data_IF_362540345766
#
_entry.id   IF_362540345766
#
_cell.length_a   1.000
_cell.length_b   1.000
_cell.length_c   1.000
_cell.angle_alpha   90.00
_cell.angle_beta   90.00
_cell.angle_gamma   90.00
#
_symmetry.space_group_name_H-M   'P 1'
#
loop_
_entity.id
_entity.type
_entity.pdbx_description
1 polymer ?
#
# COMPACT_ATOMS: atom_id res chain seq x y z
N UNK A 1 10.56 -65.88 64.14
CA UNK A 1 11.47 -64.61 64.80
C UNK A 1 12.39 -64.06 64.53
N UNK A 2 12.89 -63.03 63.97
CA UNK A 2 14.37 -61.86 63.66
C UNK A 2 15.01 -62.44 63.36
N UNK A 3 15.51 -62.59 62.02
CA UNK A 3 16.51 -61.45 61.45
C UNK A 3 17.68 -61.34 62.07
N UNK A 4 18.50 -60.74 61.75
CA UNK A 4 19.89 -59.48 60.82
C UNK A 4 21.19 -59.99 59.95
N UNK A 5 20.96 -59.45 59.41
CA UNK A 5 22.12 -59.26 58.97
C UNK A 5 23.67 -58.98 58.70
N UNK A 6 25.05 -58.89 58.12
CA UNK A 6 25.63 -58.34 58.41
C UNK A 6 26.68 -58.65 56.92
N UNK A 7 27.17 -56.87 56.99
CA UNK A 7 27.80 -56.57 55.67
C UNK A 7 29.86 -56.79 55.67
N UNK A 8 30.30 -56.69 54.74
CA UNK A 8 31.93 -55.92 54.73
C UNK A 8 32.47 -56.20 53.69
N UNK A 9 32.61 -55.39 52.66
CA UNK A 9 33.84 -54.55 52.11
C UNK A 9 34.95 -56.22 51.16
N UNK A 10 35.76 -55.16 49.92
CA UNK A 10 35.88 -53.65 49.37
C UNK A 10 36.55 -54.49 48.54
N UNK A 11 36.31 -53.28 47.45
CA UNK A 11 36.97 -52.64 46.62
C UNK A 11 38.10 -52.53 45.96
N UNK A 12 38.20 -53.28 44.37
CA UNK A 12 39.81 -52.56 43.68
C UNK A 12 38.89 -51.88 42.30
N UNK A 13 40.24 -51.40 41.90
CA UNK A 13 39.55 -50.13 40.85
C UNK A 13 39.96 -50.66 39.32
N UNK A 14 38.42 -50.26 38.25
CA UNK A 14 39.04 -50.68 37.22
C UNK A 14 38.35 -49.83 35.88
N UNK A 15 38.86 -49.02 35.01
CA UNK A 15 39.16 -47.86 34.64
C UNK A 15 37.67 -46.62 33.94
N UNK A 16 37.80 -45.26 33.97
CA UNK A 16 37.44 -44.42 33.16
C UNK A 16 37.03 -44.74 31.92
N UNK A 17 36.45 -44.67 30.89
CA UNK A 17 35.80 -44.96 29.58
C UNK A 17 34.46 -43.95 29.81
N UNK A 18 34.51 -42.83 29.15
CA UNK A 18 34.17 -41.57 28.73
C UNK A 18 32.71 -42.41 27.70
N UNK A 19 31.60 -42.66 28.05
CA UNK A 19 30.53 -43.04 26.83
C UNK A 19 29.88 -41.85 26.60
N UNK A 20 29.76 -41.06 25.71
CA UNK A 20 29.04 -40.19 25.10
C UNK A 20 27.61 -40.92 24.74
N UNK A 21 26.44 -40.42 25.10
CA UNK A 21 25.11 -40.75 24.70
C UNK A 21 24.63 -39.64 23.98
N UNK A 22 24.30 -39.94 22.82
CA UNK A 22 23.92 -39.11 21.93
C UNK A 22 22.01 -39.44 22.09
N UNK A 23 21.44 -38.50 22.66
CA UNK A 23 20.23 -38.46 22.96
C UNK A 23 19.30 -38.14 21.44
N UNK A 24 19.30 -39.32 21.20
CA UNK A 24 17.85 -38.72 19.71
C UNK A 24 16.75 -38.85 19.84
N UNK A 25 16.91 -37.39 19.26
CA UNK A 25 15.19 -36.93 19.14
C UNK A 25 14.42 -37.53 18.41
N UNK A 26 13.09 -38.04 18.80
CA UNK A 26 12.27 -38.45 18.46
C UNK A 26 12.07 -37.86 16.78
N UNK A 27 12.09 -39.01 15.66
CA UNK A 27 11.92 -37.52 14.21
C UNK A 27 9.88 -37.77 14.20
N UNK A 28 9.84 -36.54 14.37
CA UNK A 28 8.56 -36.12 13.99
C UNK A 28 8.17 -36.32 12.84
N UNK A 29 7.45 -37.86 12.87
CA UNK A 29 6.40 -38.17 11.36
C UNK A 29 6.13 -37.32 10.44
N UNK A 30 6.15 -36.49 9.08
CA UNK A 30 5.97 -36.04 8.18
C UNK A 30 3.99 -36.76 8.64
N UNK A 31 3.10 -35.57 9.02
CA UNK A 31 1.77 -35.96 8.93
C UNK A 31 1.06 -35.43 6.88
N UNK A 32 1.34 -36.77 6.00
CA UNK A 32 1.00 -36.58 5.33
C UNK A 32 -0.56 -36.64 5.44
N UNK A 33 -0.89 -35.72 4.56
CA UNK A 33 -2.53 -36.23 3.87
C UNK A 33 -3.89 -35.82 4.67
N UNK A 34 -4.22 -34.45 4.91
CA UNK A 34 -5.99 -34.21 5.23
C UNK A 34 -6.31 -34.06 3.55
N UNK A 35 -7.10 -34.98 3.58
CA UNK A 35 -8.40 -34.81 2.63
C UNK A 35 -8.74 -33.48 2.51
N UNK A 36 -8.84 -32.79 1.17
CA UNK A 36 -8.81 -31.04 1.15
C UNK A 36 -10.38 -31.04 1.25
N UNK A 37 -10.25 -30.93 2.20
CA UNK A 37 -12.20 -30.16 2.63
C UNK A 37 -11.79 -28.79 0.96
N UNK A 38 -13.26 -28.94 0.55
CA UNK A 38 -13.25 -27.48 -0.27
C UNK A 38 -13.42 -26.49 0.23
N UNK A 39 -12.20 -25.00 0.39
CA UNK A 39 -12.14 -23.89 0.90
C UNK A 39 -13.43 -23.44 0.84
N UNK A 40 -13.85 -23.57 1.92
CA UNK A 40 -15.45 -22.98 2.72
C UNK A 40 -15.54 -21.43 2.24
N UNK A 41 -15.93 -21.19 1.46
CA UNK A 41 -15.80 -19.17 0.97
C UNK A 41 -16.99 -18.94 1.27
N UNK A 42 -17.90 -18.58 2.14
CA UNK A 42 -18.97 -17.15 2.77
C UNK A 42 -18.38 -16.21 2.49
N UNK A 43 -19.81 -15.69 1.06
CA UNK A 43 -20.02 -14.10 0.31
C UNK A 43 -21.49 -13.64 1.03
N UNK A 44 -21.04 -12.05 1.07
CA UNK A 44 -21.92 -11.22 1.88
C UNK A 44 -22.12 -10.01 0.62
N UNK A 45 -23.06 -9.65 0.74
CA UNK A 45 -23.54 -8.63 0.06
C UNK A 45 -23.40 -7.59 0.77
N UNK A 46 -22.61 -6.41 0.90
CA UNK A 46 -22.62 -4.99 1.29
C UNK A 46 -23.34 -3.80 0.82
N UNK A 47 -23.99 -3.44 1.09
CA UNK A 47 -24.69 -1.87 0.64
C UNK A 47 -23.71 -0.62 0.50
N UNK A 48 -23.20 0.02 -0.01
CA UNK A 48 -22.21 1.07 0.02
C UNK A 48 -22.67 2.12 -0.19
N UNK A 49 -24.13 2.28 0.21
CA UNK A 49 -24.84 3.65 0.06
C UNK A 49 -25.39 3.80 -0.90
N UNK A 50 -25.36 4.61 -2.01
CA UNK A 50 -25.72 5.34 -3.10
C UNK A 50 -24.48 5.11 -4.34
N UNK A 51 -23.72 4.94 -3.64
CA UNK A 51 -22.38 4.15 -4.73
C UNK A 51 -22.65 2.76 -5.12
N UNK A 52 -23.80 1.82 -4.85
CA UNK A 52 -24.30 0.74 -5.26
C UNK A 52 -23.80 -0.41 -4.16
N UNK A 53 -23.16 -1.66 -4.69
CA UNK A 53 -22.82 -2.83 -3.13
C UNK A 53 -21.30 -3.32 -3.93
N UNK A 54 -20.73 -3.89 -2.64
CA UNK A 54 -19.72 -4.81 -2.85
C UNK A 54 -19.91 -6.21 -1.88
N UNK A 55 -19.41 -7.13 -2.81
CA UNK A 55 -19.63 -8.93 -1.93
C UNK A 55 -18.45 -9.19 -1.46
N UNK A 56 -18.30 -9.14 0.10
CA UNK A 56 -17.14 -9.46 -0.02
C UNK A 56 -16.97 -10.88 0.61
N UNK A 57 -16.09 -11.62 0.65
CA UNK A 57 -15.88 -13.17 1.22
C UNK A 57 -14.68 -13.52 1.96
N UNK A 58 -15.76 -14.00 2.91
CA UNK A 58 -15.05 -14.87 4.02
C UNK A 58 -14.42 -16.23 3.58
N UNK A 59 -13.10 -16.35 3.48
CA UNK A 59 -12.63 -17.54 3.87
C UNK A 59 -12.24 -18.66 5.01
N UNK A 60 -12.14 -19.87 5.31
CA UNK A 60 -12.08 -20.44 6.18
C UNK A 60 -12.88 -19.95 7.68
N UNK A 61 -14.26 -19.67 7.20
CA UNK A 61 -14.79 -19.06 8.44
C UNK A 61 -15.08 -20.18 9.68
N UNK A 62 -14.44 -21.16 9.10
CA UNK A 62 -15.05 -22.39 10.79
C UNK A 62 -13.72 -22.30 11.75
N UNK A 63 -12.57 -21.55 11.24
CA UNK A 63 -11.62 -21.48 12.15
C UNK A 63 -11.48 -20.31 12.74
N UNK A 64 -12.71 -19.17 12.77
CA UNK A 64 -13.30 -18.29 13.47
C UNK A 64 -14.22 -18.92 14.77
N UNK A 65 -15.55 -19.69 14.42
CA UNK A 65 -15.78 -20.30 15.26
C UNK A 65 -15.26 -21.07 16.41
N UNK A 66 -14.71 -21.98 15.98
CA UNK A 66 -13.87 -22.74 16.73
C UNK A 66 -12.78 -22.11 17.97
N UNK A 67 -12.54 -20.30 17.97
CA UNK A 67 -11.55 -19.36 18.79
C UNK A 67 -11.87 -18.24 18.54
N UNK A 68 -12.11 -17.71 19.72
CA UNK A 68 -12.70 -16.30 19.72
C UNK A 68 -11.31 -15.18 19.60
N UNK A 69 -9.82 -16.29 20.01
CA UNK A 69 -8.94 -15.10 19.68
C UNK A 69 -8.33 -15.21 18.03
N UNK A 70 -8.54 -16.71 17.58
CA UNK A 70 -7.72 -16.83 16.15
C UNK A 70 -7.92 -15.54 15.40
N UNK A 71 -6.62 -15.10 14.86
CA UNK A 71 -6.43 -14.18 14.09
C UNK A 71 -7.53 -14.04 12.80
N UNK A 72 -8.01 -12.71 12.44
CA UNK A 72 -8.19 -12.67 11.35
C UNK A 72 -7.72 -11.79 10.48
N UNK A 73 -7.78 -12.19 9.08
CA UNK A 73 -6.98 -11.49 8.20
C UNK A 73 -7.57 -10.71 7.43
N UNK A 74 -7.56 -9.05 7.42
CA UNK A 74 -8.34 -8.44 6.18
C UNK A 74 -7.70 -8.14 5.04
N UNK A 75 -7.77 -8.83 4.03
CA UNK A 75 -7.11 -8.50 2.68
C UNK A 75 -7.64 -7.45 1.99
N UNK A 76 -6.86 -6.76 0.99
CA UNK A 76 -6.83 -5.74 0.44
C UNK A 76 -6.61 -5.81 -0.94
N UNK A 77 -7.09 -6.56 -1.97
CA UNK A 77 -6.45 -6.60 -3.44
C UNK A 77 -5.37 -5.89 -3.87
N UNK A 78 -4.38 -6.07 -4.60
CA UNK A 78 -3.69 -5.13 -5.57
C UNK A 78 -4.16 -4.61 -6.37
N UNK A 79 -5.64 -4.68 -6.90
CA UNK A 79 -6.20 -4.22 -7.67
C UNK A 79 -7.88 -4.27 -7.60
N UNK A 80 -8.66 -3.35 -7.96
CA UNK A 80 -9.97 -3.34 -7.90
C UNK A 80 -10.61 -4.99 -8.30
N UNK A 81 -11.95 -4.68 -8.26
CA UNK A 81 -12.73 -5.85 -8.46
C UNK A 81 -13.48 -5.38 -10.10
N UNK A 82 -13.34 -4.26 -10.35
CA UNK A 82 -13.72 -4.02 -11.60
C UNK A 82 -12.43 -2.97 -12.15
N UNK A 83 -11.86 -3.08 -13.85
CA UNK A 83 -12.74 -4.07 -14.98
C UNK A 83 -12.49 -5.65 -14.59
N UNK A 84 -11.17 -5.95 -13.74
CA UNK A 84 -11.03 -7.47 -13.70
C UNK A 84 -12.01 -8.36 -12.57
N UNK A 85 -11.84 -9.28 -12.82
CA UNK A 85 -12.47 -10.07 -11.62
C UNK A 85 -11.52 -10.50 -10.24
N UNK A 86 -12.41 -10.23 -9.22
CA UNK A 86 -11.84 -10.20 -7.74
C UNK A 86 -10.83 -11.39 -7.66
N UNK A 87 -9.28 -10.83 -6.95
CA UNK A 87 -8.38 -11.45 -7.41
C UNK A 87 -8.53 -12.41 -6.02
N UNK A 88 -8.17 -13.60 -5.84
CA UNK A 88 -8.58 -14.53 -4.80
C UNK A 88 -7.25 -13.98 -3.91
N UNK A 89 -7.15 -14.01 -2.03
CA UNK A 89 -6.24 -13.99 -1.56
C UNK A 89 -5.20 -15.34 -1.83
N UNK A 90 -3.48 -14.96 -1.68
CA UNK A 90 -2.12 -15.87 -2.18
C UNK A 90 -3.08 -16.98 -0.96
N UNK A 91 -2.78 -18.16 -1.92
CA UNK A 91 -2.95 -19.54 -1.50
C UNK A 91 -2.35 -19.95 0.14
N UNK A 92 -1.16 -19.40 0.29
CA UNK A 92 -0.59 -19.18 1.85
C UNK A 92 -1.16 -18.80 2.57
N UNK A 93 -1.84 -17.65 2.55
CA UNK A 93 -2.57 -17.17 3.37
C UNK A 93 -4.03 -17.56 3.79
N UNK A 94 -4.35 -18.35 2.85
CA UNK A 94 -5.87 -19.47 3.02
C UNK A 94 -5.31 -20.60 4.01
N UNK A 95 -4.13 -20.73 3.72
CA UNK A 95 -3.77 -22.46 3.96
C UNK A 95 -3.85 -22.11 5.59
N UNK A 96 -3.56 -20.75 6.74
CA UNK A 96 -2.98 -21.09 7.72
C UNK A 96 -3.76 -19.87 8.60
N UNK A 97 -4.85 -18.75 7.76
CA UNK A 97 -5.42 -17.92 8.57
C UNK A 97 -7.25 -18.04 7.61
N UNK A 98 -8.07 -17.46 8.80
CA UNK A 98 -8.92 -16.83 7.89
C UNK A 98 -8.80 -15.82 7.81
N UNK A 99 -9.66 -15.38 6.76
CA UNK A 99 -9.28 -14.15 5.57
C UNK A 99 -10.51 -13.37 5.38
N UNK A 100 -11.04 -12.21 5.60
CA UNK A 100 -11.90 -11.17 4.96
C UNK A 100 -11.66 -10.49 3.60
N UNK A 101 -11.76 -10.78 2.75
CA UNK A 101 -11.43 -10.24 1.38
C UNK A 101 -12.53 -8.94 1.05
N UNK A 102 -12.17 -7.51 0.87
CA UNK A 102 -12.65 -6.91 0.31
C UNK A 102 -12.54 -6.56 -1.28
N UNK A 103 -13.12 -6.39 -1.90
CA UNK A 103 -13.07 -6.22 -3.22
C UNK A 103 -13.62 -4.97 -3.28
N UNK A 104 -12.65 -4.11 -3.32
CA UNK A 104 -13.09 -2.63 -3.39
C UNK A 104 -13.06 -2.04 -5.11
N UNK A 105 -14.00 -1.26 -5.38
CA UNK A 105 -14.08 -0.59 -6.40
C UNK A 105 -13.33 0.91 -6.96
N UNK A 106 -12.54 0.89 -7.79
CA UNK A 106 -11.50 1.99 -8.35
C UNK A 106 -11.07 1.87 -9.36
N UNK A 107 -11.70 2.73 -10.12
CA UNK A 107 -11.58 3.19 -11.51
C UNK A 107 -12.71 4.61 -12.09
N UNK A 108 -12.28 5.53 -13.01
CA UNK A 108 -13.19 6.38 -13.27
C UNK A 108 -12.31 6.48 -14.86
N UNK A 109 -13.53 6.82 -15.84
CA UNK A 109 -13.27 7.35 -17.08
C UNK A 109 -13.60 8.78 -16.88
N UNK A 110 -12.22 9.84 -17.26
CA UNK A 110 -12.65 11.01 -17.34
C UNK A 110 -13.76 12.07 -18.26
N UNK A 111 -14.20 11.32 -19.07
CA UNK A 111 -14.69 11.58 -20.50
C UNK A 111 -16.30 10.72 -19.74
N UNK A 112 -16.75 10.64 -18.74
CA UNK A 112 -17.79 9.69 -18.89
C UNK A 112 -18.03 10.79 -17.17
N UNK A 113 -19.37 10.84 -17.21
CA UNK A 113 -20.12 11.69 -15.63
C UNK A 113 -19.77 10.86 -14.84
N UNK A 114 -20.02 11.33 -13.61
CA UNK A 114 -19.67 10.92 -12.14
C UNK A 114 -20.93 9.98 -12.08
N UNK A 115 -22.08 10.13 -12.46
CA UNK A 115 -23.14 9.64 -11.87
C UNK A 115 -23.28 8.44 -12.90
N UNK A 116 -22.33 7.75 -13.71
CA UNK A 116 -22.18 6.28 -14.57
C UNK A 116 -21.75 5.65 -13.04
N UNK A 117 -22.74 4.49 -12.93
CA UNK A 117 -22.66 3.41 -11.97
C UNK A 117 -21.26 2.32 -12.21
N UNK A 118 -20.85 2.78 -13.24
CA UNK A 118 -19.51 1.98 -13.58
C UNK A 118 -18.11 2.50 -13.71
N UNK A 119 -18.49 3.99 -13.10
CA UNK A 119 -17.44 4.64 -12.75
C UNK A 119 -17.24 4.81 -11.10
N UNK A 120 -16.22 4.68 -10.28
CA UNK A 120 -15.61 4.57 -9.16
C UNK A 120 -14.33 5.30 -9.07
N UNK A 121 -14.36 6.57 -8.81
CA UNK A 121 -13.30 7.54 -8.51
C UNK A 121 -13.17 7.44 -7.49
N UNK A 122 -11.59 7.91 -7.09
CA UNK A 122 -11.37 7.88 -5.40
C UNK A 122 -12.33 9.63 -4.95
N UNK A 123 -13.40 9.41 -3.73
CA UNK A 123 -12.98 8.36 -2.60
C UNK A 123 -13.77 6.96 -2.43
N UNK A 124 -14.49 6.75 -3.39
CA UNK A 124 -15.49 5.61 -3.69
C UNK A 124 -14.43 4.50 -3.05
N UNK A 125 -13.31 4.05 -3.30
CA UNK A 125 -12.94 2.69 -3.14
C UNK A 125 -12.48 3.12 -1.52
N UNK A 126 -12.29 4.30 -0.86
CA UNK A 126 -12.46 4.53 1.02
C UNK A 126 -13.42 3.99 1.42
N UNK A 127 -14.94 4.69 1.32
CA UNK A 127 -16.16 4.25 1.29
C UNK A 127 -16.47 2.64 1.30
N UNK A 128 -16.12 1.92 0.20
CA UNK A 128 -16.21 0.38 0.33
C UNK A 128 -15.82 -0.50 1.45
N UNK A 129 -14.45 -0.03 1.48
CA UNK A 129 -13.71 -0.52 2.36
C UNK A 129 -13.66 -0.25 4.14
N UNK A 130 -14.08 0.73 4.02
CA UNK A 130 -14.70 1.45 5.33
C UNK A 130 -15.78 0.90 5.56
N UNK A 131 -16.59 0.49 4.64
CA UNK A 131 -18.11 -0.06 5.14
C UNK A 131 -18.06 -1.74 4.91
N UNK A 132 -17.44 -2.13 4.19
CA UNK A 132 -16.74 -3.39 4.78
C UNK A 132 -16.03 -3.56 5.95
N UNK A 133 -15.23 -2.77 6.38
CA UNK A 133 -14.96 -3.27 7.96
C UNK A 133 -15.75 -3.17 8.86
N UNK A 134 -16.75 -1.89 8.49
CA UNK A 134 -17.56 -1.31 9.64
C UNK A 134 -19.04 -2.62 9.89
N UNK A 135 -19.30 -3.24 8.83
CA UNK A 135 -20.13 -4.20 8.85
C UNK A 135 -19.62 -5.66 9.65
N UNK A 136 -17.93 -5.64 9.22
CA UNK A 136 -17.26 -6.50 9.85
C UNK A 136 -17.28 -7.14 11.25
N UNK A 137 -17.24 -5.77 11.86
CA UNK A 137 -16.88 -5.37 13.02
C UNK A 137 -18.53 -5.39 13.97
N UNK A 138 -19.43 -4.78 13.31
CA UNK A 138 -20.89 -4.54 13.96
C UNK A 138 -21.43 -5.81 13.48
N UNK A 139 -21.76 -6.05 12.45
CA UNK A 139 -22.61 -7.32 12.23
C UNK A 139 -22.17 -9.15 12.25
N UNK A 140 -20.71 -9.47 11.64
CA UNK A 140 -20.02 -10.50 11.06
C UNK A 140 -19.69 -10.84 12.43
N UNK A 141 -18.39 -10.08 13.15
CA UNK A 141 -18.13 -10.92 14.61
C UNK A 141 -19.16 -10.87 15.71
N UNK A 142 -19.39 -10.17 15.74
CA UNK A 142 -20.90 -10.15 16.74
C UNK A 142 -21.37 -11.67 16.71
N UNK A 143 -22.15 -11.75 15.13
CA UNK A 143 -22.74 -13.02 15.22
C UNK A 143 -22.00 -14.52 14.95
N UNK A 144 -20.47 -14.00 15.16
CA UNK A 144 -20.20 -15.33 15.50
C UNK A 144 -20.00 -15.79 17.06
N UNK A 145 -19.89 -14.66 17.65
CA UNK A 145 -19.74 -14.65 19.17
C UNK A 145 -21.07 -15.54 19.88
N UNK A 146 -22.22 -14.81 19.12
CA UNK A 146 -23.13 -15.14 20.14
C UNK A 146 -23.73 -16.71 18.97
N UNK A 147 -22.78 -17.48 18.55
CA UNK A 147 -22.75 -18.40 18.16
C UNK A 147 -24.38 -18.61 17.26
N UNK A 148 -24.53 -17.59 16.09
CA UNK A 148 -25.71 -17.48 15.52
C UNK A 148 -26.75 -17.09 16.07
N UNK A 149 -27.41 -17.46 16.88
CA UNK A 149 -28.24 -17.13 18.22
C UNK A 149 -29.23 -15.58 17.54
N UNK A 150 -30.08 -15.03 17.44
CA UNK A 150 -30.37 -13.62 17.60
C UNK A 150 -30.55 -12.76 18.81
N UNK A 151 -30.44 -11.70 18.84
CA UNK A 151 -30.56 -11.29 19.87
C UNK A 151 -31.78 -10.78 21.17
N UNK A 152 -31.89 -12.16 21.71
CA UNK A 152 -32.50 -11.36 22.63
C UNK A 152 -31.75 -10.83 23.68
N UNK A 153 -32.23 -9.59 23.82
CA UNK A 153 -31.67 -8.37 25.12
C UNK A 153 -31.09 -8.38 26.32
N UNK A 154 -31.41 -9.60 26.89
CA UNK A 154 -31.95 -9.78 28.16
C UNK A 154 -30.73 -11.05 29.01
N UNK A 155 -29.48 -11.04 28.02
CA UNK A 155 -28.61 -12.43 28.60
C UNK A 155 -27.34 -11.55 28.07
N UNK A 156 -27.06 -10.10 28.56
CA UNK A 156 -25.12 -9.81 28.31
C UNK A 156 -25.03 -10.08 29.64
N UNK A 157 -23.63 -11.12 29.58
CA UNK A 157 -23.08 -10.95 31.23
C UNK A 157 -22.04 -9.55 31.32
N UNK A 158 -22.34 -9.08 32.17
CA UNK A 158 -22.26 -7.58 32.72
C UNK A 158 -20.61 -7.30 32.76
N UNK A 159 -20.16 -8.14 32.74
CA UNK A 159 -18.50 -8.38 33.39
C UNK A 159 -17.45 -9.77 33.30
N UNK A 160 -17.36 -9.79 31.82
CA UNK A 160 -16.17 -10.45 31.22
C UNK A 160 -15.89 -9.54 29.85
N UNK A 161 -14.19 -9.32 30.45
CA UNK A 161 -13.49 -8.63 29.43
C UNK A 161 -13.58 -9.06 28.25
N UNK A 162 -14.48 -8.58 26.90
CA UNK A 162 -14.57 -9.22 25.78
C UNK A 162 -13.06 -9.44 25.28
N UNK A 163 -13.18 -10.61 25.07
CA UNK A 163 -11.63 -11.24 24.29
C UNK A 163 -11.88 -10.18 22.82
N UNK A 164 -10.71 -9.42 22.67
CA UNK A 164 -10.27 -8.68 21.30
C UNK A 164 -9.74 -9.53 20.47
N UNK A 165 -10.54 -9.81 19.32
CA UNK A 165 -9.64 -10.73 17.76
C UNK A 165 -8.99 -9.97 17.77
N UNK A 166 -7.57 -10.39 17.36
CA UNK A 166 -6.50 -9.52 16.64
C UNK A 166 -6.84 -9.38 15.04
N UNK A 167 -6.88 -8.09 14.79
CA UNK A 167 -7.01 -8.42 12.97
C UNK A 167 -5.47 -8.43 12.77
N UNK A 168 -5.63 -8.47 11.14
CA UNK A 168 -4.30 -8.65 10.27
C UNK A 168 -4.76 -7.48 9.36
N UNK A 169 -4.17 -6.58 9.34
CA UNK A 169 -4.45 -5.57 7.99
C UNK A 169 -3.34 -6.08 6.82
N UNK A 170 -4.07 -6.69 5.63
CA UNK A 170 -2.93 -6.89 4.66
C UNK A 170 -3.04 -6.64 3.38
N UNK A 171 -2.23 -5.84 2.91
CA UNK A 171 -2.84 -4.71 1.27
C UNK A 171 -1.43 -5.15 0.34
N UNK A 172 -1.90 -4.70 -0.83
CA UNK A 172 -0.59 -4.57 -1.75
C UNK A 172 -0.78 -3.71 -3.22
N UNK A 173 -0.18 -2.62 -3.42
CA UNK A 173 -0.37 -2.12 -4.52
C UNK A 173 -1.77 -0.78 -4.13
N UNK A 174 -2.63 -0.82 -5.12
CA UNK A 174 -3.68 -0.07 -4.68
C UNK A 174 -4.20 -0.28 -2.71
N UNK A 175 -4.34 -1.43 -2.76
CA UNK A 175 -5.00 -2.37 -1.97
C UNK A 175 -3.91 -1.46 -0.59
N UNK A 176 -2.43 -1.61 -1.31
CA UNK A 176 -2.02 -0.91 -0.02
C UNK A 176 -1.96 0.31 0.71
N UNK A 177 -2.39 0.68 -0.11
CA UNK A 177 -3.11 2.62 0.24
C UNK A 177 -3.81 2.26 0.73
N UNK A 178 -5.17 1.61 0.56
CA UNK A 178 -6.04 1.19 1.17
C UNK A 178 -6.19 0.93 2.81
N UNK A 179 -4.88 -0.39 2.89
CA UNK A 179 -5.01 -0.85 4.10
C UNK A 179 -4.25 0.03 5.18
N UNK A 180 -3.45 0.41 4.70
CA UNK A 180 -2.40 1.41 5.46
C UNK A 180 -3.58 2.76 5.94
N UNK A 181 -4.09 3.23 4.93
CA UNK A 181 -5.03 4.22 5.43
C UNK A 181 -6.36 3.54 6.45
N UNK A 182 -6.64 2.78 6.20
CA UNK A 182 -7.55 2.14 7.10
C UNK A 182 -6.90 1.52 8.87
N UNK A 183 -5.88 1.17 8.57
CA UNK A 183 -5.27 0.83 10.02
C UNK A 183 -4.47 2.07 10.75
N UNK A 184 -4.06 2.97 9.93
CA UNK A 184 -3.68 4.22 10.57
C UNK A 184 -5.51 5.10 11.30
N UNK A 185 -6.38 4.93 10.74
CA UNK A 185 -7.15 5.42 10.84
C UNK A 185 -8.64 4.65 11.96
N UNK A 186 -8.68 3.23 11.94
CA UNK A 186 -9.11 2.49 12.54
C UNK A 186 -8.46 1.45 13.50
N UNK A 187 -7.62 2.27 14.39
CA UNK A 187 -6.03 1.52 14.80
C UNK A 187 -6.76 2.19 16.37
N UNK A 188 -7.99 1.87 17.20
CA UNK A 188 -7.90 2.35 18.13
C UNK A 188 -7.76 1.56 19.68
N UNK A 189 -7.14 2.13 20.07
CA UNK A 189 -7.18 1.12 21.82
C UNK A 189 -8.01 1.24 22.53
N UNK A 190 -8.85 0.65 22.43
CA UNK A 190 -10.44 1.00 23.16
C UNK A 190 -10.24 -0.65 23.50
N UNK A 191 -10.84 -0.71 24.88
CA UNK A 191 -10.99 -2.35 25.17
C UNK A 191 -12.61 -2.69 24.80
N UNK A 192 -13.44 -1.56 24.38
CA UNK A 192 -14.89 -2.01 24.19
C UNK A 192 -15.11 -2.59 22.64
N UNK A 193 -13.90 -2.42 21.68
CA UNK A 193 -14.09 -3.10 20.50
C UNK A 193 -14.61 -4.53 20.72
N UNK A 194 -14.53 -5.29 19.77
CA UNK A 194 -14.88 -6.93 19.42
C UNK A 194 -13.25 -7.62 19.11
N UNK A 195 -12.88 -6.32 18.42
CA UNK A 195 -11.60 -7.11 17.83
C UNK A 195 -11.11 -5.67 17.60
N UNK A 196 -9.27 -5.26 17.62
CA UNK A 196 -8.55 -4.54 17.44
C UNK A 196 -7.27 -4.94 16.31
N UNK A 197 -7.14 -3.92 15.47
CA UNK A 197 -6.40 -3.70 14.20
C UNK A 197 -4.78 -4.09 15.41
N UNK A 198 -4.51 -5.60 15.07
CA UNK A 198 -2.86 -5.91 15.58
C UNK A 198 -1.97 -5.31 14.76
N UNK A 199 -1.79 -5.81 13.48
CA UNK A 199 -1.53 -6.12 12.76
C UNK A 199 -1.00 -5.11 11.48
N UNK A 200 -0.52 -4.51 10.41
CA UNK A 200 -0.41 -3.57 9.49
C UNK A 200 0.80 -4.79 8.72
N UNK A 201 0.09 -4.85 7.37
CA UNK A 201 1.21 -5.87 6.14
C UNK A 201 1.21 -5.38 4.80
N UNK A 202 2.01 -4.85 4.27
CA UNK A 202 2.04 -4.08 3.04
C UNK A 202 3.07 -4.30 2.13
N UNK A 203 2.50 -4.70 0.87
CA UNK A 203 3.59 -5.69 0.31
C UNK A 203 3.23 -3.95 -1.24
N UNK A 204 4.65 -3.75 -1.94
CA UNK A 204 4.35 -3.15 -3.34
C UNK A 204 3.18 -1.74 -2.67
N UNK A 205 3.48 -1.13 -1.64
CA UNK A 205 2.36 -0.19 -1.51
C UNK A 205 2.54 0.72 -1.58
N UNK A 206 1.37 1.78 -2.15
CA UNK A 206 1.75 3.27 -2.81
C UNK A 206 1.47 4.37 -1.64
N UNK A 207 2.30 4.74 -0.97
CA UNK A 207 1.97 5.44 -0.10
C UNK A 207 2.14 6.96 -0.34
N UNK A 208 2.19 7.53 -1.50
CA UNK A 208 2.54 9.08 -1.61
C UNK A 208 2.10 8.94 -3.34
N UNK A 209 0.95 9.29 -3.57
CA UNK A 209 1.09 9.80 -5.03
C UNK A 209 1.09 11.47 -5.47
N UNK A 210 1.57 12.35 -4.45
CA UNK A 210 1.78 13.69 -4.68
C UNK A 210 3.15 13.92 -5.89
N UNK A 211 4.02 12.98 -5.41
CA UNK A 211 5.27 13.36 -6.73
C UNK A 211 4.76 12.59 -8.11
N UNK A 212 4.15 11.32 -8.52
CA UNK A 212 3.97 10.98 -9.51
C UNK A 212 2.46 12.48 -10.28
N UNK A 213 2.15 12.87 -9.31
CA UNK A 213 0.82 13.77 -9.73
C UNK A 213 1.76 15.22 -10.16
N UNK A 214 2.48 15.74 -9.85
CA UNK A 214 3.02 16.59 -9.60
C UNK A 214 4.35 16.40 -11.14
N UNK A 215 3.96 15.75 -11.29
CA UNK A 215 5.02 15.39 -12.86
C UNK A 215 4.57 15.10 -13.66
N UNK A 216 5.24 15.75 -15.10
CA UNK A 216 4.49 14.96 -16.09
C UNK A 216 4.65 13.53 -16.74
N UNK A 217 4.02 12.97 -17.39
CA UNK A 217 4.39 11.24 -17.68
C UNK A 217 5.65 11.10 -18.01
N UNK A 218 6.63 10.23 -17.77
CA UNK A 218 7.36 10.44 -18.55
C UNK A 218 7.63 9.19 -19.23
N UNK A 219 6.34 8.93 -20.19
CA UNK A 219 7.13 7.86 -21.72
C UNK A 219 6.51 9.43 -22.44
N UNK A 220 6.15 10.29 -21.84
CA UNK A 220 6.22 11.31 -23.38
C UNK A 220 7.56 12.17 -23.88
N UNK A 221 8.38 11.75 -23.13
CA UNK A 221 10.27 12.09 -23.72
C UNK A 221 10.36 10.65 -24.18
N UNK A 222 10.39 10.92 -25.55
CA UNK A 222 11.19 9.46 -26.34
C UNK A 222 12.41 9.57 -25.72
N UNK A 223 12.51 8.28 -25.22
CA UNK A 223 14.21 8.13 -24.93
C UNK A 223 14.28 7.57 -26.86
N UNK A 224 15.75 8.48 -27.10
CA UNK A 224 16.67 8.31 -28.71
C UNK A 224 16.41 6.69 -29.03
N UNK A 225 16.25 5.65 -27.80
CA UNK A 225 17.51 4.39 -27.72
C UNK A 225 15.97 3.29 -27.88
N UNK A 226 14.47 3.76 -27.76
CA UNK A 226 13.63 2.34 -27.87
C UNK A 226 12.39 2.44 -28.78
N UNK A 227 12.88 2.50 -29.77
CA UNK A 227 11.61 2.17 -31.16
C UNK A 227 10.28 1.14 -30.88
N UNK A 228 10.41 0.54 -29.76
CA UNK A 228 9.29 -0.67 -29.52
C UNK A 228 8.21 -0.75 -28.51
N UNK A 229 8.40 0.45 -27.28
CA UNK A 229 7.50 -0.06 -26.31
C UNK A 229 6.50 0.15 -26.71
N UNK A 230 5.28 -0.32 -26.44
CA UNK A 230 4.12 0.38 -26.44
C UNK A 230 3.58 1.28 -25.31
N UNK A 231 3.06 2.47 -25.58
CA UNK A 231 2.52 3.68 -25.53
C UNK A 231 1.70 3.69 -23.71
N UNK A 232 2.08 3.65 -22.78
CA UNK A 232 1.24 3.00 -21.72
C UNK A 232 0.08 4.05 -21.38
N UNK A 233 -0.12 5.30 -22.38
CA UNK A 233 -1.52 6.32 -22.51
C UNK A 233 -2.37 5.10 -23.09
N UNK A 234 -1.98 4.36 -23.88
CA UNK A 234 -3.16 3.22 -24.92
C UNK A 234 -3.89 2.01 -24.05
N UNK A 235 -3.13 1.86 -23.75
CA UNK A 235 -2.87 0.22 -22.75
C UNK A 235 -4.44 0.46 -22.32
N UNK A 236 -5.33 -0.54 -21.78
CA UNK A 236 -6.40 -0.71 -21.09
C UNK A 236 -6.43 -0.41 -19.85
N UNK A 237 -7.00 -0.09 -18.55
CA UNK A 237 -6.99 -0.06 -17.36
C UNK A 237 -6.50 -1.43 -17.00
N UNK A 238 -7.72 -2.51 -17.59
CA UNK A 238 -6.73 -4.00 -17.52
C UNK A 238 -5.52 -4.50 -17.64
N UNK A 239 -4.83 -3.95 -18.57
CA UNK A 239 -3.71 -4.45 -19.35
C UNK A 239 -2.81 -3.78 -18.03
N UNK A 240 -2.77 -2.37 -17.55
CA UNK A 240 -2.63 -2.16 -16.56
C UNK A 240 -2.14 -2.35 -15.47
N UNK A 241 -3.40 -3.03 -15.21
CA UNK A 241 -3.36 -3.71 -13.52
C UNK A 241 -2.51 -5.06 -13.32
N UNK A 242 -2.58 -5.98 -14.99
CA UNK A 242 -2.15 -7.09 -14.90
C UNK A 242 -0.57 -7.46 -15.55
N UNK A 243 -0.30 -5.73 -15.55
CA UNK A 243 1.41 -5.99 -15.67
C UNK A 243 2.02 -6.36 -14.57
N UNK A 244 2.86 -6.77 -14.06
CA UNK A 244 3.80 -6.60 -12.85
C UNK A 244 5.19 -7.59 -13.05
N UNK A 245 5.93 -6.23 -12.39
CA UNK A 245 5.91 -5.68 -11.41
C UNK A 245 5.24 -4.01 -11.75
N UNK A 246 4.15 -3.33 -11.28
CA UNK A 246 4.09 -1.63 -11.67
C UNK A 246 5.34 -1.32 -11.60
N UNK A 247 5.56 -0.07 -12.41
CA UNK A 247 6.81 1.05 -12.01
C UNK A 247 6.08 2.06 -12.28
N UNK A 248 6.98 3.37 -12.12
CA UNK A 248 6.39 4.51 -12.47
C UNK A 248 5.55 5.07 -13.56
N UNK A 249 5.91 4.42 -14.31
CA UNK A 249 4.95 4.32 -15.56
C UNK A 249 3.79 4.32 -15.66
N UNK A 250 3.62 2.54 -15.33
CA UNK A 250 2.29 2.63 -14.83
C UNK A 250 1.22 3.15 -13.81
N UNK A 251 2.14 3.54 -12.48
CA UNK A 251 1.53 4.71 -11.60
C UNK A 251 1.01 5.83 -12.69
N UNK A 252 2.16 6.24 -13.56
CA UNK A 252 1.39 7.87 -14.07
C UNK A 252 0.49 7.39 -14.88
N UNK A 253 0.22 6.42 -15.76
CA UNK A 253 -0.92 5.98 -16.64
C UNK A 253 -2.18 5.79 -16.22
N UNK A 254 -2.14 5.06 -14.86
CA UNK A 254 -2.98 5.10 -13.63
C UNK A 254 -3.80 6.38 -13.15
N UNK A 255 -2.74 7.16 -12.61
CA UNK A 255 -3.39 8.28 -11.84
C UNK A 255 -4.45 9.58 -12.43
N UNK A 256 -4.33 9.31 -13.86
CA UNK A 256 -5.82 9.89 -14.48
C UNK A 256 -6.88 9.04 -14.59
N UNK A 257 -6.53 8.03 -14.40
CA UNK A 257 -7.90 6.58 -14.16
C UNK A 257 -8.42 6.46 -13.04
N UNK A 258 -7.10 6.82 -12.07
CA UNK A 258 -8.05 6.50 -10.27
C UNK A 258 -8.86 7.95 -9.72
N UNK A 259 -7.95 9.07 -10.56
CA UNK A 259 -7.91 9.93 -9.61
C UNK A 259 -8.85 11.57 -10.44
N UNK A 260 -9.94 12.24 -10.09
CA UNK A 260 -10.30 13.16 -11.10
C UNK A 260 -9.51 14.31 -11.97
N UNK A 261 -8.92 14.35 -10.54
CA UNK A 261 -7.54 15.62 -10.14
C UNK A 261 -6.82 15.81 -9.16
N UNK A 262 -5.46 16.47 -9.82
CA UNK A 262 -4.71 16.18 -9.12
C UNK A 262 -5.01 16.19 -7.16
N UNK A 263 -5.82 17.39 -6.97
CA UNK A 263 -5.82 17.70 -5.62
C UNK A 263 -6.14 16.28 -4.81
N UNK A 264 -7.07 15.21 -5.24
CA UNK A 264 -7.28 14.06 -4.73
C UNK A 264 -6.07 12.85 -4.30
N UNK A 265 -4.96 13.40 -5.06
CA UNK A 265 -3.96 12.64 -4.86
C UNK A 265 -3.15 13.14 -3.17
N UNK A 266 -3.45 14.63 -3.29
CA UNK A 266 -2.97 15.27 -1.60
C UNK A 266 -4.02 15.39 -0.68
N UNK A 267 -4.67 14.16 -0.51
CA UNK A 267 -5.99 13.31 0.33
C UNK A 267 -5.07 12.61 0.92
N UNK A 268 -4.80 12.70 2.28
CA UNK A 268 -4.03 11.99 3.24
C UNK A 268 -4.65 10.06 3.10
N UNK A 269 -5.92 9.69 2.76
CA UNK A 269 -6.24 8.84 2.84
C UNK A 269 -5.79 8.27 1.47
N UNK A 270 -5.74 8.86 0.17
CA UNK A 270 -4.68 8.57 -1.21
C UNK A 270 -3.50 8.62 -0.90
N UNK A 271 -2.64 9.30 0.14
CA UNK A 271 -1.83 9.73 0.09
C UNK A 271 -1.19 9.45 1.91
N UNK A 272 -1.31 8.15 2.07
CA UNK A 272 -1.41 8.01 3.66
C UNK A 272 0.22 8.48 4.44
N UNK A 273 1.05 9.15 3.72
CA UNK A 273 2.22 9.54 3.94
C UNK A 273 1.83 10.78 4.80
N UNK A 274 1.25 11.71 3.82
CA UNK A 274 0.71 13.11 4.36
C UNK A 274 -0.15 12.97 5.89
N UNK A 275 -0.76 12.04 6.36
CA UNK A 275 -0.79 11.60 7.61
C UNK A 275 0.09 12.69 8.92
N UNK A 276 0.98 12.39 8.20
CA UNK A 276 2.51 12.50 9.32
C UNK A 276 3.33 13.56 8.69
N UNK A 277 3.35 14.04 7.76
CA UNK A 277 4.15 14.87 6.98
C UNK A 277 2.65 16.45 5.71
N UNK A 278 3.61 17.93 5.99
CA UNK A 278 2.55 18.20 4.37
C UNK A 278 3.14 17.56 3.24
N UNK A 279 2.87 17.72 2.24
CA UNK A 279 3.09 17.54 0.85
C UNK A 279 4.46 17.97 0.68
N UNK A 280 4.71 19.22 0.68
CA UNK A 280 5.70 19.92 0.45
C UNK A 280 5.57 20.92 -0.60
N UNK A 281 4.61 20.92 -1.85
CA UNK A 281 4.61 21.42 -2.46
C UNK A 281 3.07 21.70 -3.19
N UNK A 282 2.99 22.93 -3.62
CA UNK A 282 1.18 23.46 -4.18
C UNK A 282 0.39 22.33 -4.45
N UNK A 283 -1.28 22.27 -4.65
CA UNK A 283 -1.78 21.03 -5.03
C UNK A 283 -1.77 21.77 -6.46
N UNK A 284 -1.70 20.87 -7.70
CA UNK A 284 -1.76 21.49 -9.02
C UNK A 284 -3.09 21.31 -9.49
N UNK A 285 -3.19 22.46 -9.91
CA UNK A 285 -5.54 22.68 -10.82
C UNK A 285 -5.34 21.65 -11.78
N UNK A 286 -4.37 21.24 -12.44
CA UNK A 286 -4.57 20.57 -13.79
C UNK A 286 -3.20 19.01 -13.27
N UNK A 287 -3.80 18.52 -14.13
CA UNK A 287 -2.73 17.04 -14.39
C UNK A 287 -1.56 18.18 -15.46
N UNK A 288 -0.51 17.45 -14.84
CA UNK A 288 1.39 18.42 -15.60
C UNK A 288 0.63 17.76 -17.15
N UNK A 289 0.82 19.00 -18.00
CA UNK A 289 0.80 18.73 -19.37
C UNK A 289 2.51 18.54 -19.90
N UNK A 290 3.09 17.81 -20.71
CA UNK A 290 4.48 17.79 -21.53
C UNK A 290 4.50 19.69 -22.15
N UNK A 291 5.56 19.97 -21.79
CA UNK A 291 6.12 21.36 -22.63
C UNK A 291 5.54 21.14 -24.13
N UNK A 292 4.49 22.09 -24.81
CA UNK A 292 4.81 22.20 -26.17
C UNK A 292 6.09 21.62 -26.89
N UNK A 293 6.20 20.87 -27.67
CA UNK A 293 7.21 20.11 -28.44
C UNK A 293 7.41 21.43 -29.65
N UNK A 294 8.52 22.53 -28.81
CA UNK A 294 8.74 23.80 -29.98
C UNK A 294 9.61 23.59 -31.09
N UNK A 295 8.40 23.32 -31.68
CA UNK A 295 8.43 23.08 -33.44
C UNK A 295 8.24 24.76 -34.32
N UNK A 296 9.14 25.08 -34.49
CA UNK A 296 8.69 26.94 -34.65
C UNK A 296 8.73 27.57 -34.13
N UNK A 297 9.41 28.32 -33.43
CA UNK A 297 9.07 29.71 -33.29
C UNK A 297 9.05 30.40 -34.74
N UNK A 298 8.11 31.48 -34.30
CA UNK A 298 7.83 32.32 -35.91
C UNK A 298 8.65 33.44 -35.22
N UNK A 299 9.84 34.25 -36.60
CA UNK A 299 10.63 34.58 -36.53
C UNK A 299 9.76 35.91 -36.37
N UNK A 300 9.58 36.78 -35.21
CA UNK A 300 8.95 38.09 -34.88
C UNK A 300 9.77 39.23 -35.62
N UNK A 301 9.11 39.59 -36.76
CA UNK A 301 9.55 40.68 -37.58
C UNK A 301 9.51 41.90 -36.87
N UNK A 302 10.78 42.65 -36.62
CA UNK A 302 10.68 44.03 -35.68
C UNK A 302 9.80 44.96 -36.43
N UNK A 303 9.00 45.55 -35.97
CA UNK A 303 8.01 46.79 -36.29
C UNK A 303 7.69 47.52 -35.59
N UNK A 304 8.96 48.78 -35.40
CA UNK A 304 8.60 49.92 -34.27
C UNK A 304 7.49 50.91 -34.24
N UNK A 305 6.68 51.24 -33.53
CA UNK A 305 5.91 52.19 -32.68
C UNK A 305 6.04 52.40 -31.70
N UNK A 306 6.57 53.45 -31.40
CA UNK A 306 6.67 54.18 -30.17
C UNK A 306 5.66 54.54 -29.06
N UNK A 307 5.73 55.59 -28.14
CA UNK A 307 5.33 55.15 -26.58
C UNK A 307 4.10 56.32 -26.23
N UNK A 308 3.10 56.10 -25.23
CA UNK A 308 2.15 56.94 -24.53
C UNK A 308 2.02 56.29 -23.60
N UNK A 309 2.76 56.96 -22.19
CA UNK A 309 2.25 58.03 -21.12
C UNK A 309 1.33 57.39 -19.80
N UNK A 310 2.05 56.56 -18.94
CA UNK A 310 1.34 56.36 -17.55
C UNK A 310 0.63 57.33 -17.20
N UNK A 311 -0.39 56.62 -16.43
CA UNK A 311 -1.58 57.26 -15.10
C UNK A 311 -1.61 55.91 -14.18
N UNK A 312 -1.12 56.22 -12.93
CA UNK A 312 -1.61 55.18 -11.66
C UNK A 312 -2.20 55.23 -10.97
N UNK A 313 -2.79 54.48 -9.85
CA UNK A 313 -4.13 53.89 -9.43
C UNK A 313 -4.99 54.74 -8.70
N UNK A 314 -6.34 54.27 -8.61
CA UNK A 314 -7.26 54.49 -7.18
C UNK A 314 -8.18 53.33 -7.10
N UNK A 315 -7.73 53.19 -5.69
CA UNK A 315 -8.99 52.44 -4.93
C UNK A 315 -10.50 51.73 -4.91
N UNK A 316 -11.47 51.15 -4.45
CA UNK A 316 -12.24 50.67 -3.74
C UNK A 316 -13.90 50.33 -4.01
N UNK A 317 -14.37 49.28 -4.01
CA UNK A 317 -15.29 48.71 -2.97
C UNK A 317 -16.41 48.25 -4.18
N UNK A 318 -16.70 46.99 -3.30
CA UNK A 318 -18.10 46.30 -3.40
C UNK A 318 -19.03 46.75 -3.68
N UNK A 319 -20.23 46.09 -4.73
CA UNK A 319 -21.13 45.47 -4.17
C UNK A 319 -21.75 44.37 -5.16
N UNK A 320 -22.49 43.74 -4.25
CA UNK A 320 -23.22 42.23 -4.92
C UNK A 320 -24.26 42.57 -5.88
N UNK A 321 -24.13 41.88 -7.09
CA UNK A 321 -25.48 41.64 -8.04
C UNK A 321 -25.54 40.00 -8.53
N UNK A 322 -26.68 39.25 -7.90
CA UNK A 322 -27.21 38.64 -8.67
C UNK A 322 -27.44 38.58 -9.99
N UNK A 323 -27.01 37.81 -10.94
CA UNK A 323 -27.50 37.16 -12.46
C UNK A 323 -27.26 35.73 -12.62
N UNK A 324 -28.49 35.55 -12.94
CA UNK A 324 -28.31 33.80 -13.56
C UNK A 324 -27.50 33.39 -14.59
N UNK A 325 -26.73 32.55 -14.75
CA UNK A 325 -26.23 32.01 -16.00
C UNK A 325 -27.34 31.74 -17.16
N UNK A 326 -27.75 32.30 -18.17
CA UNK A 326 -28.69 31.74 -19.67
C UNK A 326 -27.28 31.07 -20.12
N UNK A 327 -27.96 29.80 -20.28
CA UNK A 327 -27.11 29.15 -21.75
C UNK A 327 -26.34 29.94 -22.81
N UNK A 328 -25.09 29.52 -23.00
CA UNK A 328 -24.26 29.66 -23.99
C UNK A 328 -23.10 28.75 -24.40
N UNK A 329 -23.05 28.07 -25.62
CA UNK A 329 -22.32 27.11 -25.65
C UNK A 329 -20.69 27.29 -26.00
N UNK A 330 -19.50 26.64 -25.27
CA UNK A 330 -18.69 26.69 -24.79
C UNK A 330 -17.94 26.20 -26.32
N UNK A 331 -17.12 27.94 -27.26
CA UNK A 331 -16.36 27.63 -27.72
C UNK A 331 -14.30 27.14 -27.32
N UNK A 332 -14.37 26.16 -27.55
CA UNK A 332 -13.28 25.46 -27.07
C UNK A 332 -12.10 26.49 -27.73
N UNK A 333 -11.92 27.65 -27.18
CA UNK A 333 -10.43 28.42 -27.21
C UNK A 333 -9.51 27.38 -25.99
N UNK A 334 -8.57 26.59 -26.76
CA UNK A 334 -7.15 26.08 -26.14
C UNK A 334 -6.07 27.67 -25.96
N UNK A 335 -6.69 27.85 -24.80
CA UNK A 335 -5.54 29.22 -23.89
C UNK A 335 -4.61 28.71 -23.74
N UNK A 336 -3.71 28.96 -24.17
CA UNK A 336 -1.61 28.56 -24.56
C UNK A 336 -1.23 29.26 -23.33
N UNK A 337 -1.38 28.83 -21.63
CA UNK A 337 -1.05 29.72 -20.97
C UNK A 337 -0.01 28.62 -20.49
N UNK A 338 1.46 29.65 -20.20
CA UNK A 338 2.24 28.56 -19.70
C UNK A 338 2.42 28.57 -18.62
N UNK A 339 2.63 26.88 -17.82
CA UNK A 339 2.27 26.10 -17.18
C UNK A 339 3.08 27.13 -15.79
N UNK A 340 2.56 27.87 -14.72
CA UNK A 340 3.18 28.17 -13.93
C UNK A 340 4.12 27.42 -12.62
N UNK A 341 5.62 27.21 -12.46
CA UNK A 341 6.36 27.14 -11.73
C UNK A 341 5.22 26.39 -10.39
N UNK A 342 4.93 25.24 -9.79
CA UNK A 342 4.48 24.96 -8.50
C UNK A 342 5.68 25.24 -7.54
N UNK A 343 4.56 26.51 -6.77
CA UNK A 343 5.26 26.83 -5.51
C UNK A 343 5.66 25.57 -4.56
N UNK A 344 6.73 25.16 -4.08
CA UNK A 344 7.59 24.24 -3.43
C UNK A 344 7.77 24.79 -1.95
N UNK A 345 7.07 24.12 -1.39
CA UNK A 345 7.46 24.70 0.29
C UNK A 345 8.03 23.55 1.26
N UNK A 346 8.74 23.94 2.44
CA UNK A 346 9.65 22.50 2.91
C UNK A 346 8.32 21.96 3.61
N UNK A 347 8.71 20.42 3.00
CA UNK A 347 8.36 19.29 4.07
C UNK A 347 8.06 19.16 5.51
N UNK A 348 7.01 19.68 6.23
CA UNK A 348 6.88 19.59 7.28
C UNK A 348 6.00 18.16 8.03
N UNK A 349 6.88 17.79 9.12
CA UNK A 349 6.28 16.69 9.76
C UNK A 349 4.64 17.60 10.46
N UNK A 350 4.05 16.37 10.65
CA UNK A 350 2.65 16.79 11.30
C UNK A 350 2.75 15.75 12.64
N UNK A 351 2.18 15.98 13.62
CA UNK A 351 1.85 15.25 14.55
C UNK A 351 0.49 14.20 14.79
N UNK A 352 0.68 12.90 14.56
CA UNK A 352 -0.18 11.71 14.14
C UNK A 352 0.16 10.72 14.92
N UNK A 353 -0.63 9.79 15.85
CA UNK A 353 -1.93 10.22 15.77
C UNK A 353 -2.39 12.01 16.96
N UNK A 354 -3.74 11.98 16.75
CA UNK A 354 -3.75 13.66 17.33
C UNK A 354 -3.50 13.41 18.96
N UNK A 355 -2.80 14.31 19.28
CA UNK A 355 -2.92 13.93 21.01
C UNK A 355 -4.29 14.18 21.78
N UNK A 356 -4.69 12.99 22.80
CA UNK A 356 -5.61 12.90 23.01
C UNK A 356 -6.54 11.59 22.50
N UNK A 357 -5.84 11.61 21.12
CA UNK A 357 -6.85 10.32 20.47
C UNK A 357 -7.07 8.95 20.92
N UNK A 358 -7.90 8.24 20.69
CA UNK A 358 -7.70 6.49 21.29
C UNK A 358 -6.50 6.07 19.87
N UNK A 359 -6.51 6.65 18.87
CA UNK A 359 -5.60 6.26 18.13
C UNK A 359 -4.20 5.77 18.14
N UNK A 360 -3.51 4.76 17.56
CA UNK A 360 -2.36 4.27 17.88
C UNK A 360 -1.86 3.65 16.49
N UNK A 361 -0.45 3.99 16.42
CA UNK A 361 0.05 3.65 15.21
C UNK A 361 0.19 1.88 15.47
N UNK A 362 -0.14 0.89 14.47
CA UNK A 362 -0.03 -0.20 14.46
C UNK A 362 0.98 -1.14 14.32
N UNK A 363 1.10 -2.49 14.65
CA UNK A 363 2.88 -2.86 14.53
C UNK A 363 3.17 -3.58 12.67
N UNK A 364 3.83 -2.58 12.49
CA UNK A 364 3.77 -2.69 10.57
C UNK A 364 4.75 -3.64 10.04
N UNK A 365 4.71 -3.94 8.93
CA UNK A 365 5.64 -5.03 8.20
C UNK A 365 5.47 -4.08 6.97
N UNK A 366 6.49 -3.82 5.71
CA UNK A 366 6.42 -2.97 5.03
C UNK A 366 7.37 -3.95 3.84
N UNK A 367 7.06 -4.39 2.44
CA UNK A 367 7.78 -5.04 1.94
C UNK A 367 7.55 -5.03 0.24
N UNK A 368 8.88 -4.82 -0.24
CA UNK A 368 8.46 -4.44 -2.14
C UNK A 368 9.84 -5.70 -2.52
N UNK A 369 8.99 -5.81 -3.84
CA UNK A 369 10.16 -6.95 -4.68
C UNK A 369 11.18 -5.84 -5.33
N UNK A 370 12.47 -6.53 -5.02
CA UNK A 370 13.13 -6.06 -6.42
C UNK A 370 13.03 -6.18 -7.89
N UNK A 371 13.55 -5.45 -8.37
CA UNK A 371 13.02 -5.63 -10.30
C UNK A 371 14.77 -6.32 -10.53
N UNK A 372 14.87 -7.46 -10.86
CA UNK A 372 16.00 -8.33 -11.55
C UNK A 372 16.08 -7.99 -12.46
N UNK A 373 17.42 -7.19 -13.12
CA UNK A 373 17.87 -6.24 -14.30
C UNK A 373 18.25 -7.93 -15.00
N UNK A 374 17.73 -7.75 -16.08
CA UNK A 374 18.43 -9.03 -16.82
C UNK A 374 19.60 -9.53 -16.85
N UNK A 375 20.46 -10.05 -16.64
CA UNK A 375 21.60 -11.17 -16.61
C UNK A 375 22.34 -10.28 -17.86
N UNK A 376 23.47 -9.61 -18.13
CA UNK A 376 24.30 -9.32 -18.95
C UNK A 376 24.97 -10.56 -19.33
N UNK A 377 24.66 -10.70 -20.50
CA UNK A 377 24.76 -11.89 -21.49
C UNK A 377 26.55 -11.78 -21.51
N UNK A 378 26.91 -12.96 -20.78
CA UNK A 378 28.64 -13.31 -20.98
C UNK A 378 29.03 -13.35 -22.31
N UNK A 379 29.38 -12.19 -22.64
CA UNK A 379 30.28 -12.23 -24.26
C UNK A 379 31.66 -11.27 -23.96
N UNK A 380 33.22 -12.35 -24.00
CA UNK A 380 34.47 -12.13 -24.56
C UNK A 380 34.95 -11.13 -24.76
N UNK A 381 36.28 -11.44 -23.71
CA UNK A 381 36.93 -10.56 -23.34
C UNK A 381 37.71 -10.51 -24.97
N UNK A 382 37.63 -9.40 -25.58
CA UNK A 382 39.16 -9.72 -26.46
C UNK A 382 39.78 -8.10 -26.51
N UNK A 383 41.67 -7.90 -26.02
CA UNK A 383 41.37 -6.71 -26.12
C UNK A 383 42.19 -5.91 -27.21
N UNK A 384 41.74 -4.70 -26.56
CA UNK A 384 42.59 -3.73 -27.56
C UNK A 384 43.03 -2.30 -26.63
N UNK A 385 44.11 -2.20 -26.55
CA UNK A 385 44.78 -1.36 -25.60
C UNK A 385 44.86 -0.33 -26.53
N UNK A 386 43.83 1.33 -26.29
CA UNK A 386 44.60 2.36 -26.90
C UNK A 386 43.77 3.64 -26.34
N UNK A 387 43.90 4.60 -25.34
CA UNK A 387 43.37 5.90 -25.39
C UNK A 387 42.67 6.44 -24.11
N UNK A 388 43.51 6.29 -22.97
CA UNK A 388 43.53 7.39 -21.45
C UNK A 388 43.12 8.33 -21.57
N UNK A 389 41.49 9.08 -21.92
CA UNK A 389 41.19 10.46 -20.85
C UNK A 389 39.73 10.30 -20.77
N UNK A 390 38.94 9.84 -21.90
CA UNK A 390 37.42 9.92 -22.15
C UNK A 390 36.70 8.91 -21.30
N UNK A 391 37.68 7.76 -20.37
CA UNK A 391 36.84 6.51 -19.68
C UNK A 391 36.06 7.15 -18.45
N UNK A 392 36.90 8.03 -17.84
CA UNK A 392 36.81 8.45 -16.36
C UNK A 392 34.70 9.42 -16.14
N UNK A 393 35.05 9.91 -17.59
CA UNK A 393 33.69 10.50 -17.73
C UNK A 393 32.77 9.62 -17.78
N UNK A 394 32.53 8.83 -18.85
CA UNK A 394 31.46 7.84 -19.22
C UNK A 394 31.10 7.34 -18.17
N UNK A 395 32.37 6.50 -17.35
CA UNK A 395 31.87 5.77 -16.34
C UNK A 395 31.47 6.24 -15.02
N UNK A 396 31.69 7.58 -14.85
CA UNK A 396 30.93 8.58 -13.82
C UNK A 396 29.17 8.38 -14.69
N UNK A 397 29.22 8.99 -15.82
CA UNK A 397 27.87 8.91 -16.49
C UNK A 397 27.13 7.21 -16.62
N UNK A 398 27.71 6.33 -16.48
CA UNK A 398 27.34 5.41 -17.01
C UNK A 398 27.01 4.73 -15.18
N UNK A 399 27.79 5.10 -14.01
CA UNK A 399 27.47 4.99 -12.73
C UNK A 399 26.03 6.24 -12.29
N UNK A 400 26.39 7.31 -12.63
CA UNK A 400 24.54 7.76 -12.32
C UNK A 400 23.67 7.79 -13.10
N UNK A 401 24.01 7.14 -14.55
CA UNK A 401 23.10 6.64 -15.34
C UNK A 401 22.22 5.34 -14.71
N UNK A 402 23.00 4.63 -14.02
CA UNK A 402 23.10 3.04 -13.35
C UNK A 402 22.16 3.38 -12.32
N UNK A 403 22.60 4.63 -11.28
CA UNK A 403 22.21 5.02 -9.87
C UNK A 403 20.78 5.66 -10.06
N UNK A 404 20.99 6.36 -11.12
CA UNK A 404 19.40 6.96 -11.35
C UNK A 404 18.20 5.58 -11.86
N UNK A 405 18.44 5.33 -12.90
CA UNK A 405 17.45 3.71 -13.32
C UNK A 405 17.60 2.83 -11.90
N UNK A 406 18.25 2.57 -11.00
CA UNK A 406 17.87 1.92 -9.84
C UNK A 406 17.20 2.62 -8.63
N UNK A 407 17.12 3.85 -8.64
CA UNK A 407 16.56 4.85 -8.17
C UNK A 407 15.04 4.92 -8.72
N UNK A 408 15.01 5.25 -10.14
CA UNK A 408 13.66 4.91 -10.43
C UNK A 408 12.88 3.51 -10.62
N UNK A 409 13.65 2.62 -10.48
CA UNK A 409 13.33 1.12 -10.23
C UNK A 409 12.87 0.44 -9.36
N UNK A 410 12.79 1.09 -8.08
CA UNK A 410 11.77 1.00 -7.02
C UNK A 410 11.57 1.99 -5.74
N UNK A 411 10.47 2.78 -6.75
CA UNK A 411 9.56 3.85 -5.95
C UNK A 411 9.10 3.01 -4.82
N UNK A 412 8.55 1.91 -4.76
CA UNK A 412 7.97 1.24 -3.46
C UNK A 412 8.64 1.55 -2.89
N UNK A 413 10.33 0.63 -2.89
CA UNK A 413 11.50 0.87 -2.03
C UNK A 413 11.35 2.42 -1.09
N UNK A 414 11.50 3.26 -2.09
CA UNK A 414 11.65 4.38 -1.29
C UNK A 414 10.04 4.93 -0.54
N UNK A 415 9.28 4.93 -0.89
CA UNK A 415 7.85 4.94 -0.33
C UNK A 415 7.63 4.58 1.39
N UNK A 416 8.10 3.07 0.65
CA UNK A 416 8.13 2.42 2.42
C UNK A 416 9.21 2.73 2.85
N UNK A 417 10.35 2.74 3.07
CA UNK A 417 11.42 3.91 3.41
C UNK A 417 10.71 4.96 4.07
N UNK A 418 10.32 6.12 3.25
CA UNK A 418 9.79 7.20 3.61
C UNK A 418 8.58 7.32 5.12
N UNK A 419 7.53 6.05 4.89
CA UNK A 419 6.98 6.08 5.77
C UNK A 419 7.07 5.32 6.74
N UNK A 420 7.97 4.40 6.79
CA UNK A 420 8.84 3.92 8.22
C UNK A 420 8.98 5.11 9.08
N UNK A 421 10.04 5.93 8.46
CA UNK A 421 11.16 6.91 9.06
C UNK A 421 10.20 7.69 9.96
N UNK A 422 8.93 8.25 8.99
CA UNK A 422 7.67 8.81 9.48
C UNK A 422 7.07 8.37 10.45
N UNK A 423 7.09 7.09 10.71
CA UNK A 423 5.81 6.07 11.76
C UNK A 423 6.97 5.98 13.03
N UNK A 424 8.36 5.85 12.86
CA UNK A 424 9.14 5.17 14.12
C UNK A 424 9.66 6.96 14.37
N UNK A 425 9.75 8.14 13.74
CA UNK A 425 10.10 9.53 14.50
C UNK A 425 9.13 10.30 15.40
N UNK A 426 8.05 9.29 15.39
CA UNK A 426 7.00 9.40 16.18
C UNK A 426 7.37 9.70 18.41
N UNK A 427 7.84 10.53 18.81
CA UNK A 427 7.95 10.31 20.01
C UNK A 427 6.60 9.96 21.03
N UNK A 428 7.04 8.59 21.24
CA UNK A 428 6.36 7.89 22.14
C UNK A 428 6.52 8.27 23.24
N UNK A 429 5.15 8.42 23.98
CA UNK A 429 4.93 9.02 25.26
C UNK A 429 4.89 7.49 26.41
N UNK A 430 4.85 6.13 25.61
CA UNK A 430 4.93 5.03 26.36
C UNK A 430 5.74 4.30 26.12
N UNK A 431 6.70 3.67 26.52
CA UNK A 431 7.86 2.78 26.62
C UNK A 431 7.50 1.42 25.77
N UNK A 432 6.12 1.17 26.26
CA UNK A 432 5.74 -0.32 25.83
C UNK A 432 5.59 -0.52 24.73
N UNK A 433 5.71 0.13 23.95
CA UNK A 433 5.54 -0.19 22.34
C UNK A 433 6.97 0.05 21.27
N UNK A 434 7.68 0.65 21.96
CA UNK A 434 9.01 0.99 21.38
C UNK A 434 9.82 0.37 20.36
N UNK A 435 9.29 -0.32 19.46
CA UNK A 435 9.90 -0.90 18.39
C UNK A 435 8.49 -1.61 17.58
N UNK A 436 7.36 -0.95 16.69
CA UNK A 436 6.34 -1.58 16.38
C UNK A 436 6.62 -1.80 14.31
N UNK A 437 7.29 -0.87 14.09
CA UNK A 437 7.57 -0.47 12.69
C UNK A 437 9.20 -1.41 12.27
N UNK A 438 8.94 -2.42 10.96
CA UNK A 438 9.92 -2.69 10.54
C UNK A 438 9.66 -2.51 8.57
N UNK A 439 10.39 -2.76 8.53
CA UNK A 439 10.90 -2.78 6.98
C UNK A 439 11.92 -3.63 6.60
N UNK A 440 11.56 -4.69 5.71
CA UNK A 440 11.98 -5.95 5.40
C UNK A 440 12.71 -5.63 3.67
N UNK A 441 13.56 -5.41 3.69
CA UNK A 441 13.79 -5.91 1.99
C UNK A 441 14.14 -7.34 1.51
N UNK A 442 13.68 -7.43 0.22
CA UNK A 442 14.72 -8.33 -0.18
C UNK A 442 14.69 -8.54 -1.32
N UNK A 443 15.76 -8.64 -2.34
CA UNK A 443 15.32 -9.64 -3.92
C UNK A 443 15.27 -10.97 -3.74
N UNK A 444 14.22 -11.02 -3.16
CA UNK A 444 13.68 -12.50 -3.36
C UNK A 444 13.33 -13.39 -4.44
N UNK A 445 13.98 -14.16 -4.68
CA UNK A 445 13.36 -15.19 -5.85
C UNK A 445 11.98 -15.48 -5.75
N UNK A 446 11.27 -14.93 -5.54
CA UNK A 446 9.64 -15.66 -5.94
C UNK A 446 8.78 -15.35 -4.43
N UNK A 447 7.89 -15.89 -4.96
CA UNK A 447 6.44 -15.79 -3.51
C UNK A 447 6.81 -16.47 -2.28
N UNK A 448 7.77 -17.74 -2.91
CA UNK A 448 7.96 -18.67 -1.12
C UNK A 448 8.68 -17.66 -0.01
N UNK A 449 9.72 -16.82 -0.68
CA UNK A 449 10.25 -16.25 0.65
C UNK A 449 9.56 -15.37 1.39
N UNK A 450 9.20 -14.54 0.49
CA UNK A 450 8.26 -13.60 0.74
C UNK A 450 7.03 -14.08 2.19
N UNK A 451 6.66 -15.75 1.49
CA UNK A 451 5.70 -16.11 2.46
C UNK A 451 6.30 -16.06 3.72
N UNK A 452 7.38 -17.24 4.19
CA UNK A 452 8.25 -17.24 5.31
C UNK A 452 8.52 -16.01 5.90
N UNK A 453 8.75 -15.52 4.79
CA UNK A 453 9.05 -13.68 6.16
C UNK A 453 8.13 -13.28 6.62
N UNK A 454 6.70 -13.50 5.90
CA UNK A 454 5.35 -12.57 6.93
C UNK A 454 4.85 -13.96 7.46
N UNK A 455 5.03 -15.07 7.58
CA UNK A 455 4.59 -15.99 8.72
C UNK A 455 5.47 -16.01 9.69
N UNK A 456 6.98 -15.94 9.37
CA UNK A 456 7.82 -15.53 10.73
C UNK A 456 7.73 -14.44 11.40
N UNK A 457 7.44 -13.30 11.06
CA UNK A 457 6.86 -12.00 11.44
C UNK A 457 5.73 -11.59 12.12
N UNK A 458 4.61 -12.55 11.73
CA UNK A 458 3.54 -12.51 12.36
C UNK A 458 3.52 -13.70 13.71
N UNK A 459 4.24 -14.43 13.56
CA UNK A 459 4.82 -15.70 14.74
C UNK A 459 5.44 -14.79 16.15
N UNK A 460 6.84 -14.09 15.33
CA UNK A 460 7.50 -13.04 16.09
C UNK A 460 6.30 -12.00 16.94
N UNK A 461 5.45 -12.13 15.93
CA UNK A 461 4.07 -10.69 17.07
C UNK A 461 3.41 -11.36 18.29
N UNK A 462 3.68 -12.45 18.64
CA UNK A 462 2.72 -12.78 19.76
C UNK A 462 1.45 -12.75 19.34
N UNK A 463 1.28 -13.17 18.46
CA UNK A 463 -0.49 -13.93 17.89
C UNK A 463 -0.47 -15.59 18.01
#
# INVERSE_FOLDING_TARGET
>A
MRCLYGYGRSIGILPILARATTKKWPVQRTRHLATAIPLQVEKYDISCGISGEITVEVHNAALLHNSSTTPLVVYLPPYPSSPLPPLRPPSWLLESYPVFSIPYRWSYKPSISFRNQKSHPFPIPLHDTLQAYSWLLNRYLPYLLLGGRTLDADFLPDHAPAIQRPLLIYGSYLGGTLATSLALTESHNSPLLPARIHSLIVHNGIFDWTPISTTPDPSIFPSESSSSSPSYGQLLTSELYTQSPWTIKTLHALKTRLFPSPSQTFDPFASPILFFRNPGIQVPQRWPIPPPTTSSFPTKKHTSSKPGTNIYPTSKTQNTYYKNPTSSPLSDEEEDFPHEPLDESRKAKLTFPPPGSSLRIPRSLFTYSSTITPVSTTQTRIQTQTQTQTQKQTRRQKEKEKEKKEADQNIFKQQARELSDLMEGIPWIDERFNKSVEIKEGGWEGEKERERLVRGWIEEGGL
#
